data_IF_330281722352
#
_entry.id   IF_330281722352
#
_cell.length_a   1.000
_cell.length_b   1.000
_cell.length_c   1.000
_cell.angle_alpha   90.00
_cell.angle_beta   90.00
_cell.angle_gamma   90.00
#
_symmetry.space_group_name_H-M   'P 1'
#
loop_
_entity.id
_entity.type
_entity.pdbx_description
1 polymer ?
#
# COMPACT_ATOMS: atom_id res chain seq x y z
N UNK A 1 9.62 12.84 -5.83
CA UNK A 1 8.79 12.02 -6.11
C UNK A 1 9.05 11.38 -7.64
N UNK A 2 9.29 10.34 -7.78
CA UNK A 2 9.17 9.34 -9.40
C UNK A 2 7.45 9.86 -9.78
N UNK A 3 7.08 10.13 -10.71
CA UNK A 3 6.15 10.19 -11.11
C UNK A 3 5.32 8.95 -11.55
N UNK A 4 4.55 8.47 -10.67
CA UNK A 4 3.79 7.23 -10.58
C UNK A 4 3.57 6.82 -12.27
N UNK A 5 3.13 7.98 -13.20
CA UNK A 5 2.47 7.74 -14.77
C UNK A 5 4.01 7.12 -15.52
N UNK A 6 5.30 6.94 -14.93
CA UNK A 6 6.02 6.32 -15.84
C UNK A 6 6.46 5.08 -15.16
N UNK A 7 5.66 4.61 -14.32
CA UNK A 7 6.33 3.39 -13.65
C UNK A 7 5.42 2.24 -14.26
N UNK A 8 6.48 1.22 -15.11
CA UNK A 8 6.19 0.31 -15.57
C UNK A 8 5.56 -0.93 -14.78
N UNK A 9 4.12 -0.87 -14.98
CA UNK A 9 3.62 -1.55 -13.71
C UNK A 9 3.99 -3.47 -13.70
N UNK A 10 4.12 -3.67 -14.78
CA UNK A 10 5.33 -5.32 -14.64
C UNK A 10 6.11 -5.65 -13.91
N UNK A 11 7.06 -4.40 -13.91
CA UNK A 11 8.56 -3.91 -13.32
C UNK A 11 8.40 -3.56 -11.81
N UNK A 12 6.86 -3.15 -11.42
CA UNK A 12 7.44 -2.85 -10.19
C UNK A 12 6.34 -3.64 -9.44
N UNK A 13 5.49 -4.80 -10.30
CA UNK A 13 4.68 -5.60 -9.70
C UNK A 13 5.89 -6.90 -9.13
N UNK A 14 6.32 -7.35 -10.21
CA UNK A 14 7.58 -8.15 -9.72
C UNK A 14 8.30 -7.69 -8.71
N UNK A 15 9.21 -6.10 -8.80
CA UNK A 15 9.99 -5.69 -7.98
C UNK A 15 8.81 -5.72 -5.97
N UNK A 16 8.11 -4.86 -6.45
CA UNK A 16 6.97 -4.90 -4.50
C UNK A 16 7.01 -6.81 -4.46
N UNK A 17 6.55 -7.77 -5.35
CA UNK A 17 6.51 -9.29 -4.95
C UNK A 17 8.15 -9.61 -4.08
N UNK A 18 8.90 -9.24 -4.95
CA UNK A 18 10.69 -9.91 -4.82
C UNK A 18 10.81 -9.11 -3.20
N UNK A 19 10.88 -7.74 -3.21
CA UNK A 19 10.95 -6.87 -1.98
C UNK A 19 10.11 -8.01 -0.79
N UNK A 20 8.86 -8.13 -0.41
CA UNK A 20 8.24 -9.09 0.14
C UNK A 20 8.68 -10.66 0.19
N UNK A 21 8.99 -11.74 -0.75
CA UNK A 21 9.16 -12.80 -0.76
C UNK A 21 10.58 -13.01 -0.35
N UNK A 22 11.48 -12.08 -0.60
CA UNK A 22 12.92 -11.92 -0.25
C UNK A 22 13.16 -11.30 1.31
N UNK A 23 11.69 -11.46 2.01
CA UNK A 23 11.51 -11.00 3.21
C UNK A 23 12.14 -9.36 3.80
N UNK A 24 12.99 -8.48 2.90
CA UNK A 24 13.19 -6.84 2.93
C UNK A 24 12.02 -6.27 3.63
N UNK A 25 11.22 -6.56 3.69
CA UNK A 25 9.53 -5.64 4.07
C UNK A 25 9.90 -6.07 5.57
N UNK A 26 10.96 -7.04 6.38
CA UNK A 26 11.26 -7.33 8.11
C UNK A 26 12.03 -6.13 8.35
N UNK A 27 12.73 -5.44 7.54
CA UNK A 27 13.57 -4.36 7.77
C UNK A 27 13.01 -3.15 7.98
N UNK A 28 11.91 -3.09 7.73
CA UNK A 28 10.86 -2.01 8.46
C UNK A 28 10.40 -1.88 9.50
N UNK A 29 10.94 -0.86 10.41
CA UNK A 29 10.47 -0.72 12.03
C UNK A 29 9.66 -1.00 12.23
N UNK A 30 9.24 -1.29 13.23
CA UNK A 30 8.05 -1.84 13.83
C UNK A 30 6.87 -3.00 12.84
N UNK A 31 7.93 -3.72 11.92
CA UNK A 31 7.07 -4.71 11.04
C UNK A 31 7.28 -5.75 12.10
N UNK A 32 6.16 -6.87 12.35
CA UNK A 32 6.33 -8.01 13.00
C UNK A 32 6.20 -9.08 12.11
N UNK A 33 7.38 -9.89 12.35
CA UNK A 33 7.85 -10.88 11.23
C UNK A 33 6.77 -12.03 10.99
N UNK A 34 5.95 -12.78 12.19
CA UNK A 34 4.79 -13.58 12.39
C UNK A 34 3.75 -13.11 11.48
N UNK A 35 3.60 -11.89 11.55
CA UNK A 35 1.93 -11.05 11.29
C UNK A 35 2.28 -9.71 10.58
N UNK A 36 3.33 -9.59 9.34
CA UNK A 36 3.66 -8.01 9.09
C UNK A 36 2.73 -7.17 8.90
N UNK A 37 1.59 -7.84 8.41
CA UNK A 37 0.00 -7.05 8.38
C UNK A 37 -1.08 -6.92 9.30
N UNK A 38 -0.21 -7.76 10.60
CA UNK A 38 -1.08 -7.52 11.49
C UNK A 38 -1.55 -5.87 12.49
N UNK A 39 -2.83 -5.81 12.55
CA UNK A 39 -3.05 -4.69 13.33
C UNK A 39 -1.85 -4.05 14.05
N UNK A 40 -1.63 -4.55 15.02
CA UNK A 40 -0.21 -4.16 15.96
C UNK A 40 0.77 -4.09 14.90
N UNK A 41 1.18 -4.64 13.68
CA UNK A 41 2.61 -4.26 13.19
C UNK A 41 2.65 -3.00 12.48
N UNK A 42 1.01 -2.63 11.58
CA UNK A 42 1.06 -2.05 10.80
C UNK A 42 0.56 -0.21 12.07
N UNK A 43 0.31 -0.40 12.69
CA UNK A 43 0.25 0.49 13.93
C UNK A 43 1.99 0.72 14.30
N UNK A 44 2.39 -0.32 14.97
CA UNK A 44 3.98 0.58 15.23
C UNK A 44 4.52 0.42 14.18
N UNK A 45 4.37 0.15 13.01
CA UNK A 45 4.72 0.49 11.77
C UNK A 45 4.94 1.76 10.99
N UNK A 46 3.41 2.26 11.41
CA UNK A 46 3.30 3.66 11.16
C UNK A 46 3.44 4.74 12.01
N UNK A 47 3.13 4.48 13.69
CA UNK A 47 4.07 5.33 14.28
C UNK A 47 5.83 5.65 14.29
N UNK A 48 6.21 4.73 13.68
CA UNK A 48 7.75 5.01 13.41
C UNK A 48 7.97 5.93 12.02
N UNK A 49 6.70 5.63 11.12
CA UNK A 49 7.15 6.09 9.84
C UNK A 49 7.20 7.77 10.25
N UNK A 50 6.02 8.17 10.97
CA UNK A 50 5.54 9.67 11.34
C UNK A 50 6.31 9.61 12.47
N UNK A 51 7.02 9.20 13.46
CA UNK A 51 8.52 9.70 14.08
C UNK A 51 9.47 10.53 13.51
N UNK A 52 9.65 9.65 12.29
CA UNK A 52 10.76 10.08 11.29
C UNK A 52 10.77 10.55 9.73
N UNK A 53 9.70 10.89 9.49
CA UNK A 53 8.96 11.51 8.52
C UNK A 53 9.55 12.33 7.61
N UNK A 54 9.97 13.16 8.37
CA UNK A 54 11.30 14.49 7.98
C UNK A 54 12.33 13.63 7.27
N UNK A 55 12.95 12.73 7.90
CA UNK A 55 14.54 12.50 7.85
C UNK A 55 14.45 10.52 7.15
N UNK A 56 13.28 10.17 6.93
CA UNK A 56 13.09 9.03 5.66
C UNK A 56 13.56 9.73 4.71
N UNK A 57 14.70 8.84 4.04
CA UNK A 57 15.03 8.75 2.44
C UNK A 57 13.80 8.58 1.41
N UNK A 58 13.87 8.56 0.07
CA UNK A 58 13.20 8.24 -0.73
C UNK A 58 13.02 7.18 -0.78
N UNK A 59 13.81 6.34 -1.06
CA UNK A 59 14.32 4.21 -1.41
C UNK A 59 12.87 4.08 -0.29
N UNK A 60 13.50 4.58 1.26
CA UNK A 60 13.23 4.35 2.06
C UNK A 60 11.21 4.31 2.53
N UNK A 61 10.94 5.45 1.88
CA UNK A 61 8.98 5.66 1.05
C UNK A 61 8.40 4.77 0.28
N UNK A 62 9.91 4.39 -0.89
CA UNK A 62 9.03 3.30 -1.79
C UNK A 62 9.27 2.04 -1.03
N UNK A 63 9.92 1.53 0.02
CA UNK A 63 9.61 0.37 0.52
C UNK A 63 8.84 0.22 1.59
N UNK A 64 7.81 1.38 1.83
CA UNK A 64 6.85 1.54 2.48
C UNK A 64 5.52 1.05 1.46
N UNK A 65 5.85 1.77 0.56
CA UNK A 65 4.46 1.69 -0.42
C UNK A 65 4.55 0.33 -0.87
N UNK A 66 5.57 -0.33 -1.05
CA UNK A 66 5.78 -1.96 -1.32
C UNK A 66 4.71 -2.50 -0.73
N UNK A 67 5.45 -2.09 0.70
CA UNK A 67 5.08 -3.07 1.62
C UNK A 67 3.53 -2.98 2.16
N UNK A 68 3.01 -1.90 2.00
CA UNK A 68 1.72 -1.45 2.08
C UNK A 68 0.53 -2.28 0.74
N UNK A 69 1.34 -2.41 -0.59
CA UNK A 69 0.71 -2.25 -1.58
C UNK A 69 0.18 -3.73 -1.55
N UNK A 70 1.79 -4.74 -1.14
CA UNK A 70 1.85 -6.30 -1.24
C UNK A 70 0.70 -6.60 0.10
N UNK A 71 0.68 -5.91 1.20
CA UNK A 71 0.00 -6.00 2.04
C UNK A 71 -1.53 -6.23 1.73
N UNK A 72 -2.35 -5.00 0.88
CA UNK A 72 -3.35 -4.87 0.83
C UNK A 72 -3.58 -5.82 -0.67
N UNK A 73 -2.70 -6.40 -1.21
CA UNK A 73 -2.93 -6.96 -2.48
C UNK A 73 -3.05 -8.46 -1.90
N UNK A 74 -1.96 -8.97 -1.15
CA UNK A 74 -1.94 -10.49 -0.68
C UNK A 74 -2.78 -10.97 0.24
N UNK A 75 -3.79 -9.89 1.04
CA UNK A 75 -5.09 -10.07 2.18
C UNK A 75 -6.23 -10.17 1.54
N UNK A 76 -5.77 -9.14 0.14
CA UNK A 76 -7.28 -8.89 0.27
C UNK A 76 -7.67 -9.29 -1.46
N UNK A 77 -7.31 -10.06 -2.22
CA UNK A 77 -6.75 -10.73 -3.58
C UNK A 77 -6.40 -9.56 -4.39
N UNK A 78 -6.29 -8.42 -3.82
CA UNK A 78 -6.30 -7.02 -4.90
C UNK A 78 -4.93 -7.77 -6.08
N UNK A 79 -5.05 -6.75 -7.13
CA UNK A 79 -4.00 -7.02 -7.86
C UNK A 79 -3.22 -5.12 -7.96
N UNK A 80 -1.76 -4.93 -8.57
CA UNK A 80 -0.89 -3.77 -8.74
C UNK A 80 -1.69 -3.69 -10.12
N UNK A 81 -2.38 -2.28 -10.02
CA UNK A 81 -2.92 -1.45 -11.11
C UNK A 81 -2.68 -0.16 -11.02
N UNK A 82 -2.90 0.27 -12.41
CA UNK A 82 -3.14 1.84 -12.73
C UNK A 82 -4.27 2.35 -12.88
N UNK A 83 -4.55 3.72 -11.97
CA UNK A 83 -5.75 4.21 -11.89
C UNK A 83 -6.64 4.11 -13.05
N UNK A 84 -6.05 4.18 -13.85
CA UNK A 84 -7.20 4.07 -15.29
C UNK A 84 -7.71 2.83 -15.54
N UNK A 85 -7.49 2.17 -14.69
CA UNK A 85 -8.16 1.02 -15.02
C UNK A 85 -9.95 1.76 -14.50
N UNK A 86 -10.14 2.33 -13.58
CA UNK A 86 -11.11 2.81 -12.93
C UNK A 86 -12.01 3.43 -14.50
N UNK A 87 -11.46 4.97 -14.82
CA UNK A 87 -11.59 5.60 -15.64
C UNK A 87 -10.49 5.90 -17.15
N UNK A 88 -11.02 5.24 -18.29
CA UNK A 88 -10.28 5.63 -19.45
C UNK A 88 -9.49 7.09 -19.84
N UNK A 89 -10.26 8.07 -19.03
CA UNK A 89 -10.36 9.54 -19.07
C UNK A 89 -8.95 10.01 -18.72
N UNK A 90 -8.59 9.03 -17.42
CA UNK A 90 -7.30 9.74 -16.57
C UNK A 90 -6.02 9.76 -17.12
N UNK A 91 -5.51 10.90 -17.40
CA UNK A 91 -4.56 11.32 -18.36
C UNK A 91 -3.41 10.15 -17.98
N UNK A 92 -2.21 9.79 -18.83
CA UNK A 92 -1.22 9.38 -18.47
C UNK A 92 -0.15 10.05 -17.20
N UNK A 93 -0.56 11.25 -17.43
CA UNK A 93 0.55 12.37 -16.05
C UNK A 93 0.01 11.93 -14.76
N UNK A 94 -1.57 11.41 -14.83
CA UNK A 94 -2.25 11.18 -13.53
C UNK A 94 -2.59 9.76 -13.36
N UNK A 95 -2.26 9.52 -14.12
CA UNK A 95 -1.94 7.60 -13.89
C UNK A 95 -1.16 6.90 -12.57
N UNK A 96 -1.86 7.08 -11.27
CA UNK A 96 -1.62 6.89 -10.04
C UNK A 96 -1.52 5.17 -9.78
N UNK A 97 -0.47 4.56 -9.02
CA UNK A 97 -0.22 2.94 -9.05
C UNK A 97 -0.97 2.72 -7.31
N UNK A 98 -1.50 1.45 -7.42
CA UNK A 98 -2.08 1.14 -6.15
C UNK A 98 -2.87 -0.25 -6.43
N UNK A 99 -3.53 -0.36 -5.83
CA UNK A 99 -3.81 -1.92 -5.39
C UNK A 99 -5.87 -1.85 -6.17
N UNK A 100 -6.00 -2.49 -6.81
CA UNK A 100 -7.16 -2.54 -7.79
C UNK A 100 -7.76 -4.05 -6.78
N UNK A 101 -9.39 -3.56 -6.91
CA UNK A 101 -9.73 -4.95 -6.35
C UNK A 101 -11.21 -5.09 -7.53
N UNK A 102 -10.69 -6.08 -8.36
CA UNK A 102 -12.35 -6.60 -9.17
C UNK A 102 -13.59 -6.95 -8.56
N UNK A 103 -13.66 -7.13 -7.57
CA UNK A 103 -15.31 -8.00 -7.00
C UNK A 103 -15.79 -6.62 -6.48
N UNK A 104 -15.24 -5.38 -6.14
CA UNK A 104 -15.39 -4.59 -5.45
C UNK A 104 -15.26 -2.82 -6.39
N UNK A 105 -14.65 -3.29 -7.52
CA UNK A 105 -14.15 -1.87 -8.41
C UNK A 105 -13.91 -0.74 -7.77
N UNK A 106 -12.94 -1.05 -6.90
CA UNK A 106 -12.37 -0.30 -5.78
C UNK A 106 -10.54 -0.22 -5.88
N UNK A 107 -10.15 0.91 -5.55
CA UNK A 107 -9.01 1.05 -6.32
C UNK A 107 -8.46 1.80 -4.53
N UNK A 108 -7.11 1.15 -4.17
CA UNK A 108 -6.01 1.96 -3.21
C UNK A 108 -4.77 2.71 -3.66
N UNK A 109 -4.83 3.75 -3.69
CA UNK A 109 -3.70 4.13 -4.49
C UNK A 109 -2.74 4.23 -2.93
N UNK A 110 -1.67 3.56 -3.49
CA UNK A 110 -0.60 3.41 -2.34
C UNK A 110 0.39 4.43 -1.37
N UNK A 111 0.58 5.57 -2.58
CA UNK A 111 1.57 6.32 -2.68
C UNK A 111 0.61 7.47 -1.97
N UNK A 112 -0.46 7.73 -1.79
CA UNK A 112 -1.30 8.24 -0.89
C UNK A 112 -1.65 7.93 0.13
N UNK A 113 -1.51 6.91 0.51
CA UNK A 113 -1.34 5.90 1.75
C UNK A 113 -0.66 6.70 3.06
N UNK A 114 0.65 6.76 1.98
CA UNK A 114 2.07 7.51 3.19
C UNK A 114 1.35 9.30 3.30
N UNK A 115 1.02 9.89 2.29
CA UNK A 115 0.49 11.37 2.48
C UNK A 115 -0.55 11.30 3.53
N UNK A 116 -1.63 10.69 3.19
CA UNK A 116 -2.69 9.97 4.24
C UNK A 116 -2.08 9.99 5.43
N UNK A 117 -1.41 9.28 5.70
CA UNK A 117 -0.80 8.69 7.15
C UNK A 117 -0.36 10.31 8.01
N UNK A 118 0.47 11.04 7.14
CA UNK A 118 1.23 12.18 7.33
C UNK A 118 0.17 13.27 7.56
N UNK A 119 -0.97 13.26 6.73
CA UNK A 119 -2.32 14.46 7.04
C UNK A 119 -2.92 14.38 8.49
N UNK A 120 -3.15 12.48 8.56
CA UNK A 120 -4.05 12.06 9.49
C UNK A 120 -2.92 11.95 11.18
N UNK A 121 -1.60 11.70 10.98
CA UNK A 121 -0.96 11.70 12.61
C UNK A 121 -1.55 11.10 13.10
N UNK A 122 -2.48 9.83 13.04
CA UNK A 122 -2.77 9.38 14.02
C UNK A 122 -2.11 7.90 14.61
N UNK A 123 -0.99 7.58 13.70
CA UNK A 123 -0.25 6.50 13.88
C UNK A 123 -1.26 4.77 14.04
N UNK A 124 -2.45 5.22 13.26
CA UNK A 124 -2.93 4.12 13.12
C UNK A 124 -4.11 4.09 11.76
N UNK A 125 -3.53 4.88 11.01
CA UNK A 125 -4.29 5.43 9.34
C UNK A 125 -4.35 4.03 8.90
N UNK A 126 -2.92 3.46 8.47
CA UNK A 126 -3.01 2.21 7.67
C UNK A 126 -4.00 1.02 8.53
N UNK A 127 -3.60 0.48 9.54
CA UNK A 127 -4.24 -0.24 10.25
C UNK A 127 -5.65 -0.43 9.95
N UNK A 128 -6.46 1.24 10.01
CA UNK A 128 -7.80 1.74 9.79
C UNK A 128 -7.80 0.87 8.14
N UNK A 129 -7.01 1.35 7.49
CA UNK A 129 -7.36 0.80 6.43
C UNK A 129 -7.48 -0.76 5.65
N UNK A 130 -6.57 -1.34 6.44
CA UNK A 130 -6.70 -2.69 6.15
C UNK A 130 -8.00 -3.24 6.88
N UNK A 131 -8.47 -2.75 7.71
CA UNK A 131 -9.70 -3.30 8.71
C UNK A 131 -10.92 -2.88 7.90
N UNK A 132 -10.60 -1.94 7.19
CA UNK A 132 -11.86 -1.43 5.92
C UNK A 132 -12.12 -2.16 5.09
N UNK A 133 -10.66 -2.56 4.32
CA UNK A 133 -10.47 -3.80 3.41
C UNK A 133 -11.32 -4.72 3.31
N UNK A 134 -10.65 -5.17 4.94
CA UNK A 134 -11.38 -6.49 5.59
C UNK A 134 -12.71 -6.76 5.69
N UNK A 135 -13.40 -5.56 6.05
CA UNK A 135 -14.44 -5.66 6.53
C UNK A 135 -15.50 -5.66 4.95
N UNK A 136 -15.10 -4.59 3.89
CA UNK A 136 -15.55 -4.94 2.39
C UNK A 136 -15.26 -5.78 1.85
N UNK A 137 -14.18 -7.03 1.72
CA UNK A 137 -14.40 -8.23 1.25
C UNK A 137 -15.01 -8.95 2.13
N UNK A 138 -15.05 -9.25 3.48
CA UNK A 138 -16.10 -10.21 4.16
C UNK A 138 -18.10 -9.68 3.72
N UNK A 139 -18.23 -8.62 3.55
CA UNK A 139 -19.12 -8.13 2.84
C UNK A 139 -19.66 -8.62 1.38
N UNK A 140 -18.50 -8.43 0.50
CA UNK A 140 -18.47 -8.88 -0.65
C UNK A 140 -18.83 -10.85 -0.87
N UNK A 141 -18.42 -11.12 0.22
CA UNK A 141 -18.49 -12.45 0.60
C UNK A 141 -19.91 -12.96 0.71
N UNK A 142 -20.56 -12.32 1.63
CA UNK A 142 -22.00 -12.44 2.04
C UNK A 142 -22.89 -12.42 0.66
N UNK A 143 -22.91 -11.65 -0.41
CA UNK A 143 -23.38 -11.88 -1.50
C UNK A 143 -23.45 -13.07 -3.40
#
# INVERSE_FOLDING_TARGET
>A
MVASSQVNLADWTQKAKDYVDSKQHLLLPGVCQDDPWSQRSLKACEKWFLANAKTIPAPRRIDYEMFLGEGLRRRFSGQWAHASILDKKISHEHNLLGIYYPQLEQFDVTGSLLANALAAKTGDFWASVFQLNESLRLAGLAN
#
